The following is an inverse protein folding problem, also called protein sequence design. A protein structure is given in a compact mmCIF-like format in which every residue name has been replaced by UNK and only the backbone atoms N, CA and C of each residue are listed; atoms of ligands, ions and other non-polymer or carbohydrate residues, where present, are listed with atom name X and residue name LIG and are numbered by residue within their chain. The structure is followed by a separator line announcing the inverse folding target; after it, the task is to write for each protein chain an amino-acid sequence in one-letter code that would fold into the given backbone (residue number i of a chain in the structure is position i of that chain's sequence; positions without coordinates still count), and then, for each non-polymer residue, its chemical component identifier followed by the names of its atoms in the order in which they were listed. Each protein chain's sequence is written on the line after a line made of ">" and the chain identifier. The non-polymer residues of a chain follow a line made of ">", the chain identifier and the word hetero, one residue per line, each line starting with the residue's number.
data_IF_128123884430
#
_entry.id   IF_128123884430
#
_cell.length_a   1.000
_cell.length_b   1.000
_cell.length_c   1.000
_cell.angle_alpha   90.00
_cell.angle_beta   90.00
_cell.angle_gamma   90.00
#
_symmetry.space_group_name_H-M   'P 1'
#
loop_
_entity.id
_entity.type
_entity.pdbx_description
1 polymer ?
#
# COMPACT_ATOMS: atom_id res chain seq x y z
N UNK A 1 -5.45 56.48 19.85
CA UNK A 1 -5.31 57.35 19.84
C UNK A 1 -6.53 58.02 18.46
N UNK A 2 -7.43 58.41 19.48
CA UNK A 2 -9.21 58.90 18.41
C UNK A 2 -9.46 60.27 18.31
N UNK A 3 -9.72 61.35 17.19
CA UNK A 3 -9.94 62.47 17.34
C UNK A 3 -11.74 62.33 17.64
N UNK A 4 -11.91 62.75 18.60
CA UNK A 4 -12.82 63.63 19.31
C UNK A 4 -13.68 64.72 18.84
N UNK A 5 -14.55 65.24 18.12
CA UNK A 5 -15.23 66.86 17.95
C UNK A 5 -15.84 66.89 18.62
N UNK A 6 -15.36 68.02 19.35
CA UNK A 6 -16.45 68.59 20.35
C UNK A 6 -17.39 69.78 20.18
N UNK A 7 -18.46 70.35 20.85
CA UNK A 7 -19.55 70.90 20.09
C UNK A 7 -19.06 72.41 19.67
N UNK A 8 -17.71 72.57 20.77
CA UNK A 8 -16.72 74.17 20.50
C UNK A 8 -16.29 74.21 18.82
N UNK A 9 -16.39 72.73 17.87
CA UNK A 9 -16.04 73.18 17.16
C UNK A 9 -14.15 72.90 17.06
N UNK A 10 -13.55 72.07 17.72
CA UNK A 10 -12.26 72.09 18.08
C UNK A 10 -12.32 70.36 17.83
N UNK A 11 -11.14 69.47 17.45
CA UNK A 11 -10.68 68.32 17.75
C UNK A 11 -9.98 67.94 19.24
N UNK A 12 -10.10 66.85 19.66
CA UNK A 12 -9.16 66.36 20.40
C UNK A 12 -8.41 65.60 20.55
N UNK A 13 -7.66 64.80 20.61
CA UNK A 13 -7.10 63.42 20.65
C UNK A 13 -7.06 62.36 21.76
N UNK A 14 -7.86 61.78 22.30
CA UNK A 14 -8.46 61.38 23.05
C UNK A 14 -8.01 59.54 22.87
N UNK A 15 -7.57 59.18 24.45
CA UNK A 15 -7.27 57.76 24.43
C UNK A 15 -7.99 56.97 24.33
N UNK A 16 -8.69 56.20 24.18
CA UNK A 16 -9.64 55.62 23.89
C UNK A 16 -9.25 53.68 24.39
N UNK A 17 -9.79 53.08 24.70
CA UNK A 17 -9.28 51.83 24.82
C UNK A 17 -11.10 51.23 24.45
N UNK A 18 -10.44 50.17 23.40
CA UNK A 18 -11.62 49.60 23.04
C UNK A 18 -11.82 47.81 23.53
N UNK A 19 -12.54 47.23 23.45
CA UNK A 19 -12.34 46.17 24.22
C UNK A 19 -14.35 45.40 23.04
N UNK A 20 -13.21 44.61 21.96
CA UNK A 20 -14.81 43.53 21.06
C UNK A 20 -14.64 42.17 21.18
N UNK A 21 -15.90 42.23 21.76
CA UNK A 21 -16.43 40.38 21.53
C UNK A 21 -17.10 40.52 20.35
N UNK A 22 -16.85 38.83 19.56
CA UNK A 22 -17.51 38.39 18.60
C UNK A 22 -18.09 36.74 18.88
N UNK A 23 -19.41 36.55 18.43
CA UNK A 23 -19.99 35.44 18.59
C UNK A 23 -20.27 35.39 17.40
N UNK A 24 -20.23 34.16 15.81
CA UNK A 24 -20.39 33.94 14.58
C UNK A 24 -20.31 32.86 14.32
N UNK A 25 -21.62 32.46 13.69
CA UNK A 25 -22.10 30.53 13.67
C UNK A 25 -22.18 31.03 11.99
N UNK A 26 -21.69 30.09 11.20
CA UNK A 26 -21.83 29.98 9.60
C UNK A 26 -21.92 28.76 9.52
N UNK A 27 -23.65 28.47 8.66
CA UNK A 27 -23.40 27.25 7.72
C UNK A 27 -22.87 27.64 6.45
N UNK A 28 -22.00 26.57 6.06
CA UNK A 28 -21.65 26.79 4.03
C UNK A 28 -22.18 25.44 3.38
N UNK A 29 -22.41 25.55 2.28
CA UNK A 29 -22.91 24.61 1.33
C UNK A 29 -21.94 24.71 0.53
N UNK A 30 -21.01 24.20 -0.24
CA UNK A 30 -20.30 24.32 -1.58
C UNK A 30 -21.23 23.76 -2.74
N UNK A 31 -21.07 24.57 -3.79
CA UNK A 31 -21.95 24.03 -5.02
C UNK A 31 -20.79 23.85 -6.17
N UNK A 32 -20.79 22.50 -6.32
CA UNK A 32 -19.76 21.73 -7.30
C UNK A 32 -19.71 22.12 -8.91
N UNK A 33 -20.85 22.11 -9.04
CA UNK A 33 -21.18 22.28 -10.53
C UNK A 33 -20.94 24.06 -10.98
N UNK A 34 -20.88 24.73 -10.23
CA UNK A 34 -20.46 26.67 -10.28
C UNK A 34 -19.19 26.99 -9.40
N UNK A 35 -18.75 26.07 -8.88
CA UNK A 35 -17.50 26.18 -7.62
C UNK A 35 -17.90 27.32 -6.81
N UNK A 36 -19.76 27.89 -6.48
CA UNK A 36 -19.89 28.72 -5.46
C UNK A 36 -19.83 28.01 -4.10
N UNK A 37 -20.40 29.42 -3.30
CA UNK A 37 -20.43 28.92 -2.00
C UNK A 37 -21.92 29.57 -1.65
N UNK A 38 -22.73 28.61 -0.86
CA UNK A 38 -24.46 29.23 -0.38
C UNK A 38 -23.54 29.46 1.30
N UNK A 39 -24.29 30.32 2.50
CA UNK A 39 -24.26 30.25 3.65
C UNK A 39 -25.12 31.15 4.01
N UNK A 40 -25.78 30.48 5.31
CA UNK A 40 -26.09 31.35 6.50
C UNK A 40 -25.64 31.39 7.81
N UNK A 41 -25.39 32.71 7.96
CA UNK A 41 -24.62 32.89 8.98
C UNK A 41 -25.73 34.03 9.85
N UNK A 42 -24.99 34.00 11.27
CA UNK A 42 -25.59 34.59 12.56
C UNK A 42 -24.41 35.37 13.19
N UNK A 43 -24.44 36.51 13.77
CA UNK A 43 -23.24 37.06 14.64
C UNK A 43 -24.36 37.97 15.43
N UNK A 44 -23.31 37.82 16.29
CA UNK A 44 -23.37 38.94 17.48
C UNK A 44 -22.38 39.06 18.24
N UNK A 45 -21.73 40.86 17.69
CA UNK A 45 -20.82 41.98 18.51
C UNK A 45 -21.39 42.31 19.19
N UNK A 46 -20.18 42.54 20.49
CA UNK A 46 -20.27 43.66 21.92
C UNK A 46 -19.15 44.67 21.82
N UNK A 47 -19.20 45.64 21.91
CA UNK A 47 -17.81 46.95 21.58
C UNK A 47 -18.56 47.99 22.66
N UNK A 48 -17.36 47.60 23.79
CA UNK A 48 -17.20 47.73 24.84
C UNK A 48 -16.28 49.43 24.96
N UNK A 49 -16.64 50.76 24.65
CA UNK A 49 -15.62 51.52 24.29
C UNK A 49 -15.26 52.30 26.00
N UNK A 50 -14.06 52.37 26.65
CA UNK A 50 -13.35 52.75 27.67
C UNK A 50 -12.56 54.03 28.03
N UNK A 51 -13.17 55.12 28.67
CA UNK A 51 -12.68 56.61 28.94
C UNK A 51 -13.55 57.47 29.23
N UNK A 52 -13.30 58.63 29.12
CA UNK A 52 -14.36 59.59 29.13
C UNK A 52 -15.69 59.85 28.30
N UNK A 53 -15.95 59.31 27.83
CA UNK A 53 -17.21 58.37 26.96
C UNK A 53 -17.00 57.26 26.91
N UNK A 54 -17.68 56.93 27.85
CA UNK A 54 -18.04 55.11 28.28
C UNK A 54 -19.38 55.31 27.06
N UNK A 55 -19.61 53.54 25.97
CA UNK A 55 -20.09 53.43 25.25
C UNK A 55 -20.41 51.78 25.33
N UNK A 56 -21.38 51.16 24.93
CA UNK A 56 -21.42 49.83 25.23
C UNK A 56 -22.84 49.47 23.94
N UNK A 57 -21.80 48.96 23.61
CA UNK A 57 -23.28 48.92 21.89
C UNK A 57 -22.56 47.41 21.81
N UNK A 58 -24.50 46.79 21.36
CA UNK A 58 -24.66 45.07 20.60
C UNK A 58 -25.00 45.30 19.46
N UNK A 59 -24.48 44.49 18.45
CA UNK A 59 -24.69 44.52 16.94
C UNK A 59 -24.89 43.02 17.17
N UNK A 60 -26.12 42.79 16.52
CA UNK A 60 -27.18 41.63 16.14
C UNK A 60 -26.78 41.51 14.69
N UNK A 61 -26.66 40.76 14.01
CA UNK A 61 -26.90 39.49 12.49
C UNK A 61 -27.53 38.68 13.00
N UNK A 62 -28.78 38.43 13.36
CA UNK A 62 -29.55 37.42 13.96
C UNK A 62 -29.84 36.28 12.64
N UNK A 63 -29.71 36.42 11.21
CA UNK A 63 -29.55 35.56 10.21
C UNK A 63 -29.14 36.46 8.92
N UNK A 64 -28.37 35.91 8.10
CA UNK A 64 -27.51 36.53 6.90
C UNK A 64 -27.57 35.13 6.07
N UNK A 65 -28.54 35.66 4.96
CA UNK A 65 -28.40 34.52 4.05
C UNK A 65 -27.45 34.84 2.88
N UNK A 66 -26.35 34.56 2.31
CA UNK A 66 -25.38 34.93 1.09
C UNK A 66 -25.09 33.70 0.24
N UNK A 67 -24.58 34.18 -1.21
CA UNK A 67 -23.87 33.11 -2.23
C UNK A 67 -22.90 34.22 -2.60
N UNK A 68 -21.60 33.04 -2.64
CA UNK A 68 -20.45 34.20 -3.31
C UNK A 68 -20.27 33.10 -4.79
N UNK A 69 -19.81 33.38 -5.26
CA UNK A 69 -19.25 32.61 -6.50
C UNK A 69 -17.99 33.52 -7.30
N UNK A 70 -16.95 32.85 -7.26
CA UNK A 70 -15.90 33.22 -8.64
C UNK A 70 -16.37 32.84 -10.08
N UNK A 71 -16.37 34.00 -10.58
CA UNK A 71 -16.21 33.49 -12.28
C UNK A 71 -14.79 33.97 -12.79
N UNK A 72 -14.56 33.26 -14.11
CA UNK A 72 -13.31 32.84 -14.31
C UNK A 72 -12.21 32.70 -13.96
N UNK A 73 -12.39 31.62 -12.56
CA UNK A 73 -11.21 31.04 -12.03
C UNK A 73 -11.69 29.63 -12.59
N UNK A 74 -10.80 29.10 -11.98
CA UNK A 74 -10.89 27.13 -12.07
C UNK A 74 -11.77 26.77 -10.82
N UNK A 75 -12.87 26.00 -11.47
CA UNK A 75 -13.52 25.32 -10.33
C UNK A 75 -12.94 24.47 -9.50
N UNK A 76 -12.39 24.64 -8.32
CA UNK A 76 -11.43 23.57 -7.66
C UNK A 76 -12.37 22.47 -7.08
N UNK A 77 -13.79 22.49 -6.94
CA UNK A 77 -14.55 21.47 -6.34
C UNK A 77 -14.90 20.52 -7.13
N UNK A 78 -15.09 21.14 -8.46
CA UNK A 78 -15.03 20.10 -9.67
C UNK A 78 -13.77 19.07 -9.66
N UNK A 79 -12.95 19.49 -9.89
CA UNK A 79 -11.65 18.76 -9.78
C UNK A 79 -11.55 18.42 -8.35
N UNK A 80 -11.79 18.47 -7.05
CA UNK A 80 -11.69 17.90 -5.97
C UNK A 80 -12.17 16.51 -5.70
N UNK A 81 -14.00 16.70 -6.92
CA UNK A 81 -14.68 15.96 -6.45
C UNK A 81 -14.27 14.54 -7.85
N UNK A 82 -13.83 14.97 -8.66
CA UNK A 82 -13.07 14.03 -9.69
C UNK A 82 -11.88 13.30 -9.45
N UNK A 83 -11.00 13.88 -8.65
CA UNK A 83 -9.57 13.04 -7.82
C UNK A 83 -10.08 12.45 -6.71
N UNK A 84 -11.36 12.78 -5.80
CA UNK A 84 -11.74 11.62 -4.47
C UNK A 84 -12.26 10.92 -5.22
N UNK A 85 -13.03 10.34 -6.23
CA UNK A 85 -14.12 9.29 -7.03
C UNK A 85 -12.12 8.31 -6.95
N UNK A 86 -11.81 9.01 -7.70
CA UNK A 86 -10.25 7.76 -8.09
C UNK A 86 -9.59 7.61 -6.95
N UNK A 87 -9.51 8.57 -5.89
CA UNK A 87 -8.96 8.33 -4.82
C UNK A 87 -9.52 7.19 -4.08
N UNK A 88 -10.36 7.11 -3.61
CA UNK A 88 -11.58 6.04 -3.31
C UNK A 88 -11.32 4.48 -4.22
N UNK A 89 -11.40 4.35 -5.16
CA UNK A 89 -11.03 2.99 -5.77
C UNK A 89 -9.95 2.87 -5.61
N UNK A 90 -8.69 3.92 -5.93
CA UNK A 90 -7.31 3.64 -5.45
C UNK A 90 -7.17 3.18 -4.26
N UNK A 91 -7.53 3.39 -3.25
CA UNK A 91 -7.70 3.00 -1.97
C UNK A 91 -8.13 1.71 -1.62
N UNK A 92 -9.16 1.18 -2.01
CA UNK A 92 -10.08 -0.12 -2.60
C UNK A 92 -9.05 -0.92 -2.90
N UNK A 93 -8.70 -0.61 -4.10
CA UNK A 93 -7.41 -1.66 -5.26
C UNK A 93 -5.99 -2.02 -4.31
N UNK A 94 -5.42 -0.53 -3.03
CA UNK A 94 -4.54 -0.40 -2.12
C UNK A 94 -4.88 -1.30 -1.02
N UNK A 95 -6.04 -1.94 -0.50
CA UNK A 95 -5.99 -2.46 0.03
C UNK A 95 -6.15 -4.02 -0.36
N UNK A 96 -7.10 -4.27 -1.47
CA UNK A 96 -6.87 -5.68 -1.98
C UNK A 96 -5.33 -6.21 -2.09
N UNK A 97 -5.16 -5.55 -3.18
CA UNK A 97 -3.22 -5.61 -3.01
C UNK A 97 -2.44 -5.88 -1.58
N UNK A 98 -2.55 -5.00 -0.80
CA UNK A 98 -2.11 -5.32 0.94
C UNK A 98 -2.48 -6.92 1.20
N UNK A 99 -4.03 -6.78 1.13
CA UNK A 99 -4.29 -8.24 1.57
C UNK A 99 -3.57 -9.51 0.76
N UNK A 100 -3.14 -9.47 -0.60
CA UNK A 100 -2.89 -10.23 -1.01
C UNK A 100 -1.23 -10.57 -0.94
N UNK A 101 -0.49 -9.62 -0.67
CA UNK A 101 0.63 -9.26 0.09
C UNK A 101 1.11 -9.88 1.55
N UNK A 102 -0.11 -9.86 2.10
CA UNK A 102 -0.19 -10.53 3.82
C UNK A 102 -0.31 -12.03 3.09
N UNK A 103 -0.92 -12.56 1.94
CA UNK A 103 -1.23 -14.04 1.83
C UNK A 103 -0.05 -14.56 1.11
N UNK A 104 0.67 -13.95 0.38
CA UNK A 104 2.35 -13.89 -0.51
C UNK A 104 3.29 -14.17 1.03
N UNK A 105 3.63 -13.24 2.12
CA UNK A 105 4.41 -13.57 3.20
C UNK A 105 3.88 -14.70 3.69
N UNK A 106 2.55 -14.43 4.13
CA UNK A 106 2.36 -15.97 5.12
C UNK A 106 2.35 -17.64 4.05
N UNK A 107 2.39 -17.34 2.93
CA UNK A 107 2.85 -18.32 2.04
C UNK A 107 4.31 -18.68 2.58
N UNK A 108 5.43 -17.63 1.92
CA UNK A 108 6.61 -17.65 2.53
C UNK A 108 7.26 -18.60 4.10
N UNK A 109 6.28 -17.87 4.99
CA UNK A 109 6.46 -18.91 6.20
C UNK A 109 5.98 -19.72 6.28
N UNK A 110 4.96 -20.05 5.99
CA UNK A 110 4.39 -21.33 5.46
C UNK A 110 5.37 -22.47 5.07
N UNK A 111 6.03 -21.89 3.49
CA UNK A 111 6.88 -22.79 2.99
C UNK A 111 8.26 -22.75 3.52
N UNK A 112 8.58 -21.98 4.46
CA UNK A 112 9.55 -21.88 5.39
C UNK A 112 9.90 -23.00 6.92
N UNK A 113 8.39 -23.11 7.08
CA UNK A 113 8.42 -23.99 8.25
C UNK A 113 8.55 -25.51 7.39
N UNK A 114 7.68 -25.90 6.12
CA UNK A 114 7.76 -27.08 5.27
C UNK A 114 9.40 -27.55 5.14
N UNK A 115 9.97 -26.30 4.49
CA UNK A 115 11.37 -26.71 3.97
C UNK A 115 11.79 -27.35 5.03
N UNK A 116 12.02 -26.29 6.77
CA UNK A 116 12.89 -26.73 7.57
C UNK A 116 12.33 -27.77 8.39
N UNK A 117 10.79 -28.62 7.96
CA UNK A 117 10.01 -29.32 8.63
C UNK A 117 11.18 -30.64 7.69
N UNK A 118 10.86 -30.80 6.38
CA UNK A 118 11.99 -32.05 5.48
C UNK A 118 13.14 -31.50 6.17
N UNK A 119 13.72 -30.94 6.04
CA UNK A 119 15.16 -30.75 6.34
C UNK A 119 15.93 -30.94 7.58
N UNK A 120 14.75 -31.06 8.81
CA UNK A 120 14.85 -31.98 9.97
C UNK A 120 14.86 -33.44 9.56
N UNK A 121 13.67 -33.56 8.72
CA UNK A 121 13.00 -35.28 8.89
C UNK A 121 14.59 -35.80 8.06
N UNK A 122 14.73 -35.22 7.07
CA UNK A 122 16.12 -35.96 6.16
C UNK A 122 17.53 -35.65 6.88
N UNK A 123 17.70 -34.64 7.77
CA UNK A 123 19.31 -34.94 8.67
C UNK A 123 18.96 -35.72 10.10
N UNK A 124 17.20 -35.91 10.34
CA UNK A 124 17.49 -36.90 11.39
C UNK A 124 17.28 -38.52 10.91
N UNK A 125 17.39 -38.86 9.92
CA UNK A 125 17.15 -40.12 8.59
C UNK A 125 18.67 -40.48 8.49
N UNK A 126 19.55 -38.86 7.93
CA UNK A 126 21.38 -39.49 7.37
C UNK A 126 21.53 -39.92 8.98
N UNK A 127 21.67 -39.15 10.15
CA UNK A 127 22.21 -39.28 11.41
C UNK A 127 22.42 -40.98 11.82
N UNK A 128 21.01 -41.22 11.69
CA UNK A 128 20.42 -42.68 12.11
C UNK A 128 21.22 -43.68 11.71
N UNK A 129 20.77 -43.33 9.77
CA UNK A 129 21.45 -44.15 8.69
C UNK A 129 23.37 -43.85 9.32
N UNK A 130 24.07 -42.72 9.24
CA UNK A 130 25.01 -43.16 9.33
C UNK A 130 25.76 -43.73 10.51
N UNK A 131 25.17 -43.19 11.48
CA UNK A 131 25.16 -44.12 12.78
C UNK A 131 25.10 -45.91 12.84
N UNK A 132 24.36 -46.23 12.11
CA UNK A 132 24.61 -47.99 11.43
C UNK A 132 25.55 -48.28 10.31
N UNK A 133 25.83 -46.74 9.80
CA UNK A 133 27.08 -47.48 8.55
C UNK A 133 28.71 -47.96 9.65
N UNK A 134 28.37 -46.94 10.23
CA UNK A 134 29.84 -46.63 11.25
C UNK A 134 29.98 -47.91 11.69
N UNK A 135 28.86 -48.18 13.04
CA UNK A 135 28.80 -49.22 13.28
C UNK A 135 29.35 -50.70 13.09
N UNK A 136 28.89 -51.09 11.42
CA UNK A 136 29.11 -51.88 10.43
C UNK A 136 30.28 -51.65 10.10
N UNK A 137 31.00 -50.63 9.69
CA UNK A 137 32.38 -50.49 9.25
C UNK A 137 33.30 -51.02 9.86
N UNK A 138 33.00 -50.41 11.29
CA UNK A 138 34.03 -50.89 12.82
C UNK A 138 34.18 -52.19 12.82
N UNK A 139 33.06 -53.11 12.56
CA UNK A 139 33.19 -54.51 12.63
C UNK A 139 33.46 -55.34 11.11
N UNK A 140 33.76 -54.36 10.46
CA UNK A 140 34.23 -55.05 9.08
C UNK A 140 35.76 -54.32 8.97
N UNK A 141 36.11 -53.22 9.88
CA UNK A 141 37.92 -53.40 9.68
C UNK A 141 38.35 -53.80 10.80
N UNK A 142 37.60 -54.41 12.05
CA UNK A 142 38.09 -55.36 13.07
C UNK A 142 38.17 -56.63 12.20
N UNK A 143 37.91 -57.09 11.06
CA UNK A 143 37.76 -58.62 10.55
C UNK A 143 38.54 -57.86 8.97
N UNK A 144 39.49 -56.88 9.06
CA UNK A 144 39.96 -56.51 8.32
C UNK A 144 39.59 -56.91 6.37
N UNK A 145 38.26 -56.03 6.29
CA UNK A 145 37.37 -55.86 5.43
C UNK A 145 37.19 -54.80 4.51
N UNK A 146 37.67 -54.03 5.57
CA UNK A 146 37.89 -52.61 4.59
C UNK A 146 39.08 -52.02 5.65
N UNK A 147 39.63 -50.65 4.47
CA UNK A 147 40.98 -49.93 5.11
C UNK A 147 40.61 -48.99 6.24
N UNK A 148 41.69 -48.36 6.66
CA UNK A 148 41.15 -47.44 8.21
C UNK A 148 40.82 -46.26 7.71
N UNK A 149 40.94 -46.14 6.23
CA UNK A 149 40.75 -45.02 5.45
C UNK A 149 39.09 -44.89 5.74
N UNK A 150 38.45 -46.14 5.43
CA UNK A 150 36.72 -46.31 5.39
C UNK A 150 36.18 -46.13 6.36
N UNK A 151 36.91 -46.53 7.69
CA UNK A 151 36.40 -46.44 8.72
C UNK A 151 36.45 -44.92 9.50
N UNK A 152 37.95 -43.98 9.21
CA UNK A 152 37.46 -43.13 9.60
C UNK A 152 36.85 -41.88 8.15
N UNK A 153 36.24 -42.44 7.38
CA UNK A 153 35.42 -41.33 6.43
C UNK A 153 34.00 -42.06 7.48
N UNK A 154 33.75 -43.26 7.76
CA UNK A 154 32.12 -43.05 8.11
C UNK A 154 32.61 -42.52 9.57
N UNK A 155 33.30 -42.28 10.11
CA UNK A 155 33.22 -41.63 11.67
C UNK A 155 33.41 -40.16 11.33
N UNK A 156 34.04 -39.42 10.27
CA UNK A 156 33.59 -38.05 9.72
C UNK A 156 32.35 -37.83 9.08
N UNK A 157 31.48 -39.21 8.51
CA UNK A 157 30.00 -39.16 8.02
C UNK A 157 29.33 -38.76 9.60
N UNK A 158 29.53 -39.22 10.47
CA UNK A 158 28.28 -39.45 11.38
C UNK A 158 28.34 -37.85 12.28
N UNK A 159 30.07 -37.36 12.39
CA UNK A 159 30.16 -35.86 13.04
C UNK A 159 29.02 -35.64 12.35
N UNK A 160 29.73 -35.26 10.81
CA UNK A 160 28.57 -34.30 9.94
C UNK A 160 27.47 -34.25 9.95
N UNK A 161 26.75 -35.74 10.17
CA UNK A 161 25.22 -35.89 10.22
C UNK A 161 24.52 -35.08 11.34
N UNK A 162 25.19 -35.42 12.76
CA UNK A 162 24.63 -34.95 13.97
C UNK A 162 25.16 -33.41 13.75
N UNK A 163 26.02 -32.86 13.68
CA UNK A 163 25.78 -31.51 13.07
C UNK A 163 25.30 -30.54 12.40
N UNK A 164 24.63 -31.34 11.47
CA UNK A 164 23.80 -31.38 10.51
C UNK A 164 22.40 -31.21 11.21
N UNK A 165 21.72 -31.98 11.79
CA UNK A 165 20.36 -32.54 12.34
C UNK A 165 20.47 -31.57 14.08
N UNK A 166 21.72 -30.74 14.46
CA UNK A 166 21.41 -29.74 15.38
C UNK A 166 20.89 -28.66 14.45
N UNK A 167 21.57 -28.32 13.33
CA UNK A 167 21.64 -27.00 12.92
C UNK A 167 19.83 -26.80 12.30
N UNK A 168 19.12 -28.30 11.65
CA UNK A 168 18.26 -28.38 11.42
C UNK A 168 16.76 -28.22 12.62
N UNK A 169 17.50 -28.60 13.71
CA UNK A 169 16.70 -28.16 14.50
C UNK A 169 16.25 -27.17 14.61
N UNK A 170 17.21 -26.15 14.96
CA UNK A 170 17.19 -24.74 15.34
C UNK A 170 16.55 -23.67 13.99
N UNK A 171 17.11 -24.44 12.91
CA UNK A 171 16.18 -23.89 11.86
C UNK A 171 14.68 -23.86 11.49
N UNK A 172 14.20 -25.86 11.67
CA UNK A 172 12.81 -25.74 12.43
C UNK A 172 12.15 -25.00 13.31
N UNK A 173 12.59 -24.75 14.38
CA UNK A 173 12.51 -24.02 15.38
C UNK A 173 12.32 -22.00 15.58
N UNK A 174 13.33 -21.62 14.46
CA UNK A 174 13.38 -20.35 13.94
C UNK A 174 12.08 -20.34 12.81
N UNK A 175 11.71 -20.86 11.86
CA UNK A 175 10.66 -21.08 11.07
C UNK A 175 9.35 -21.37 11.43
N UNK A 176 9.46 -22.25 12.40
CA UNK A 176 7.96 -21.84 13.40
C UNK A 176 7.71 -20.45 13.98
N UNK A 177 8.62 -20.10 14.78
CA UNK A 177 8.61 -19.08 15.46
C UNK A 177 8.04 -17.65 14.57
N UNK A 178 8.42 -17.96 13.34
CA UNK A 178 8.31 -17.01 12.29
C UNK A 178 6.93 -16.84 12.35
N UNK A 179 6.36 -18.08 11.53
CA UNK A 179 5.16 -18.18 11.16
C UNK A 179 4.12 -17.85 12.39
N UNK A 180 4.14 -18.51 13.51
CA UNK A 180 3.60 -17.79 14.59
C UNK A 180 3.74 -16.47 14.75
N UNK A 181 4.09 -15.83 15.05
CA UNK A 181 4.75 -14.26 14.99
C UNK A 181 3.74 -13.31 13.76
N UNK A 182 3.74 -14.24 12.52
CA UNK A 182 3.45 -13.59 11.16
C UNK A 182 1.96 -13.85 11.49
N UNK A 183 1.74 -14.73 12.10
CA UNK A 183 -0.33 -15.43 12.03
C UNK A 183 -0.85 -14.78 13.44
N UNK A 184 0.35 -14.14 14.36
CA UNK A 184 -0.44 -13.50 15.49
C UNK A 184 -0.67 -14.64 16.14
N UNK A 185 -0.67 -16.21 16.37
CA UNK A 185 -0.57 -17.39 17.62
C UNK A 185 0.55 -17.32 18.61
N UNK A 186 -0.33 -17.75 19.96
CA UNK A 186 0.83 -17.61 20.81
C UNK A 186 2.27 -18.84 20.79
N UNK A 187 3.44 -18.16 21.47
CA UNK A 187 4.39 -18.93 21.47
C UNK A 187 4.24 -20.49 21.50
N UNK A 188 3.40 -20.76 22.81
CA UNK A 188 3.09 -22.32 23.03
C UNK A 188 1.94 -22.70 21.91
N UNK A 189 1.45 -22.29 21.17
CA UNK A 189 0.67 -23.40 20.51
C UNK A 189 1.24 -24.22 19.52
N UNK A 190 0.67 -25.56 19.23
CA UNK A 190 1.20 -26.36 18.83
C UNK A 190 0.75 -26.35 17.61
N UNK A 191 1.03 -26.32 16.63
CA UNK A 191 1.48 -26.04 14.97
C UNK A 191 1.48 -27.22 14.02
N UNK A 192 0.31 -28.23 13.49
CA UNK A 192 0.93 -28.70 12.22
C UNK A 192 0.64 -28.18 11.45
N UNK A 193 1.69 -28.01 10.43
CA UNK A 193 1.39 -27.48 8.50
C UNK A 193 1.20 -29.21 7.77
N UNK A 194 -0.54 -28.98 7.27
CA UNK A 194 -0.44 -29.42 6.08
C UNK A 194 -0.18 -28.97 4.56
N UNK A 195 0.61 -29.79 3.84
CA UNK A 195 0.78 -29.47 2.94
C UNK A 195 0.14 -29.74 1.19
N UNK A 196 -0.70 -28.68 0.60
CA UNK A 196 -1.75 -29.31 -0.06
C UNK A 196 -0.88 -30.45 -1.37
N UNK A 197 -1.21 -31.73 -1.28
CA UNK A 197 -1.28 -32.70 -1.73
C UNK A 197 -1.17 -32.65 -3.30
N UNK A 198 -1.65 -31.55 -4.11
CA UNK A 198 -1.48 -31.34 -5.54
C UNK A 198 -1.52 -30.03 -5.68
N UNK A 199 -0.86 -29.39 -6.42
CA UNK A 199 -0.64 -28.54 -6.93
C UNK A 199 -2.48 -27.64 -8.12
N UNK A 200 -2.60 -26.62 -7.52
CA UNK A 200 -3.94 -26.61 -9.01
C UNK A 200 -3.57 -26.47 -10.35
N UNK A 201 -4.17 -26.85 -11.06
CA UNK A 201 -4.19 -27.03 -12.62
C UNK A 201 -4.40 -25.78 -12.99
N UNK A 202 -3.87 -24.40 -12.72
CA UNK A 202 -4.49 -23.21 -13.44
C UNK A 202 -3.18 -23.24 -14.70
N UNK A 203 -3.63 -22.74 -15.93
CA UNK A 203 -3.17 -22.63 -17.10
C UNK A 203 -3.86 -20.74 -17.41
N UNK A 204 -3.38 -19.60 -17.03
CA UNK A 204 -3.76 -18.95 -17.26
C UNK A 204 -3.22 -18.06 -18.65
N UNK A 205 -4.58 -17.44 -19.41
CA UNK A 205 -4.67 -16.91 -20.26
C UNK A 205 -3.56 -15.48 -20.79
N UNK A 206 -2.52 -15.04 -21.28
CA UNK A 206 -1.72 -13.57 -21.10
C UNK A 206 -2.39 -13.03 -21.25
N UNK A 207 -3.68 -12.95 -22.29
CA UNK A 207 -4.19 -11.95 -22.92
C UNK A 207 -5.34 -11.15 -21.41
N UNK A 208 -5.98 -12.25 -21.16
CA UNK A 208 -7.08 -11.92 -19.94
C UNK A 208 -5.92 -11.92 -18.59
N UNK A 209 -4.71 -12.32 -18.59
CA UNK A 209 -4.12 -11.74 -16.91
C UNK A 209 -3.35 -10.01 -17.77
N UNK A 210 -3.16 -10.12 -18.33
CA UNK A 210 -2.94 -7.97 -19.15
C UNK A 210 -3.72 -7.68 -18.35
N UNK A 211 -5.28 -7.84 -18.97
CA UNK A 211 -6.07 -7.34 -19.09
C UNK A 211 -7.09 -7.12 -17.91
N UNK A 212 -7.05 -7.72 -17.18
CA UNK A 212 -7.03 -8.07 -15.73
C UNK A 212 -6.37 -7.18 -14.85
N UNK A 213 -5.00 -7.38 -15.02
CA UNK A 213 -3.93 -5.94 -14.53
C UNK A 213 -4.00 -4.94 -14.72
N UNK A 214 -4.19 -4.60 -15.55
CA UNK A 214 -4.76 -2.53 -16.73
C UNK A 214 -5.96 -2.76 -16.00
N UNK A 215 -7.23 -3.49 -15.82
CA UNK A 215 -8.24 -2.86 -15.01
C UNK A 215 -8.54 -2.67 -13.46
N UNK A 216 -7.54 -3.81 -12.76
CA UNK A 216 -7.62 -3.64 -11.51
C UNK A 216 -6.78 -3.18 -10.48
N UNK A 217 -5.42 -3.50 -10.85
CA UNK A 217 -4.35 -2.95 -10.18
C UNK A 217 -4.20 -1.13 -9.85
N UNK A 218 -4.06 -1.14 -8.68
CA UNK A 218 -3.99 0.19 -7.93
C UNK A 218 -2.95 1.10 -8.75
N UNK A 219 -2.12 0.84 -8.99
CA UNK A 219 -1.14 1.45 -9.88
C UNK A 219 -2.19 1.98 -11.19
N UNK A 220 -2.66 1.62 -12.23
CA UNK A 220 -3.56 2.23 -12.65
C UNK A 220 -4.18 3.53 -12.71
N UNK A 221 -4.49 3.68 -11.42
CA UNK A 221 -5.67 4.49 -10.72
C UNK A 221 -4.64 5.50 -9.97
N UNK A 222 -4.00 5.41 -9.73
CA UNK A 222 -2.37 5.75 -9.41
C UNK A 222 -1.94 6.95 -10.44
N UNK A 223 -2.18 6.40 -11.75
CA UNK A 223 -1.52 6.76 -13.31
C UNK A 223 -3.03 8.03 -13.50
N UNK A 224 -4.12 7.56 -13.33
CA UNK A 224 -5.46 8.29 -13.67
C UNK A 224 -5.48 9.55 -12.93
N UNK A 225 -5.45 9.51 -11.10
CA UNK A 225 -4.64 10.79 -10.63
C UNK A 225 -4.35 11.63 -10.77
N UNK A 226 -2.81 10.83 -11.04
CA UNK A 226 -1.40 11.84 -11.45
C UNK A 226 -2.07 12.62 -13.10
N UNK A 227 -2.40 12.06 -13.52
CA UNK A 227 -2.90 12.73 -15.02
C UNK A 227 -3.90 13.87 -15.06
N UNK A 228 -5.17 13.53 -13.74
CA UNK A 228 -6.47 14.41 -13.55
C UNK A 228 -5.61 15.18 -12.65
N UNK A 229 -4.92 15.34 -11.99
CA UNK A 229 -3.92 16.80 -11.02
C UNK A 229 -2.81 17.33 -12.12
N UNK A 230 -2.38 16.63 -12.99
CA UNK A 230 -1.73 17.60 -14.00
C UNK A 230 -2.41 18.30 -14.94
N UNK A 231 -3.56 17.66 -15.14
CA UNK A 231 -4.47 18.67 -15.81
C UNK A 231 -5.27 19.66 -15.38
N UNK A 232 -5.06 19.88 -13.98
CA UNK A 232 -5.95 20.45 -12.86
C UNK A 232 -4.91 21.61 -12.62
N UNK A 233 -3.59 21.44 -12.90
CA UNK A 233 -2.29 22.29 -12.73
C UNK A 233 -2.25 23.55 -14.11
N UNK A 234 -2.70 22.76 -15.31
CA UNK A 234 -3.04 23.28 -16.34
C UNK A 234 -4.20 24.44 -16.28
N UNK A 235 -5.32 23.95 -16.08
CA UNK A 235 -6.43 24.60 -15.56
C UNK A 235 -6.26 25.99 -15.00
N UNK A 236 -5.47 25.54 -13.66
CA UNK A 236 -5.29 26.52 -12.75
C UNK A 236 -4.21 27.44 -13.13
N UNK A 237 -3.41 26.91 -14.17
CA UNK A 237 -2.30 27.91 -14.61
C UNK A 237 -2.68 28.70 -15.85
N UNK A 238 -3.80 28.63 -16.18
CA UNK A 238 -4.66 29.34 -17.37
C UNK A 238 -5.60 30.41 -16.82
N UNK A 239 -6.42 30.00 -16.50
CA UNK A 239 -7.60 30.37 -15.21
C UNK A 239 -6.85 31.13 -13.87
N UNK A 240 -6.27 31.07 -13.40
CA UNK A 240 -6.11 31.96 -11.69
C UNK A 240 -5.26 33.06 -12.09
N UNK A 241 -4.57 32.58 -13.19
CA UNK A 241 -2.97 33.99 -13.22
C UNK A 241 -4.10 34.93 -14.40
N UNK A 242 -5.18 34.67 -14.77
CA UNK A 242 -5.96 36.05 -15.44
C UNK A 242 -7.21 36.82 -14.95
N UNK A 243 -7.62 37.51 -15.42
CA UNK A 243 -9.09 37.91 -14.94
C UNK A 243 -9.55 37.24 -14.19
N UNK A 244 -10.06 38.18 -13.12
CA UNK A 244 -10.93 37.28 -12.23
C UNK A 244 -12.12 37.99 -11.69
N UNK A 245 -13.09 37.45 -11.28
CA UNK A 245 -14.48 38.54 -11.05
C UNK A 245 -14.61 37.45 -9.99
N UNK A 246 -15.16 37.78 -8.84
CA UNK A 246 -16.61 37.28 -7.51
C UNK A 246 -17.45 37.97 -7.40
N UNK A 247 -18.06 37.31 -7.34
CA UNK A 247 -19.72 38.19 -6.97
C UNK A 247 -19.89 37.64 -5.41
N UNK A 248 -20.45 38.25 -5.17
CA UNK A 248 -21.47 38.04 -3.48
C UNK A 248 -22.42 39.36 -3.26
N UNK A 249 -23.34 37.93 -2.78
CA UNK A 249 -24.85 38.51 -2.54
C UNK A 249 -24.99 37.86 -0.91
N UNK A 250 -25.72 38.94 -0.23
CA UNK A 250 -26.24 38.91 1.53
C UNK A 250 -27.47 39.62 1.21
N UNK A 251 -28.18 38.92 1.52
CA UNK A 251 -29.38 39.45 2.41
C UNK A 251 -29.89 38.65 3.64
N UNK A 252 -30.10 39.86 5.10
CA UNK A 252 -30.42 39.37 6.40
C UNK A 252 -30.96 40.41 6.86
N UNK A 253 -30.74 40.71 7.88
CA UNK A 253 -31.53 41.69 9.16
C UNK A 253 -30.09 42.21 10.03
N UNK A 254 -30.03 43.17 10.47
CA UNK A 254 -29.34 43.79 11.45
C UNK A 254 -29.82 44.51 12.41
N UNK A 255 -29.51 44.44 13.82
CA UNK A 255 -29.51 45.46 14.88
C UNK A 255 -28.18 46.05 15.27
N UNK A 256 -28.48 47.55 15.53
CA UNK A 256 -27.47 47.60 17.06
C UNK A 256 -28.00 48.17 17.93
N UNK A 257 -28.11 48.53 19.19
CA UNK A 257 -28.42 48.31 20.40
C UNK A 257 -27.37 48.46 21.54
N UNK A 258 -27.70 49.82 22.25
CA UNK A 258 -26.95 49.31 23.57
C UNK A 258 -26.82 48.24 24.96
N UNK A 259 -28.25 47.72 24.95
CA UNK A 259 -28.81 46.73 25.35
C UNK A 259 -28.79 45.62 24.67
N UNK A 260 -28.50 44.36 25.13
CA UNK A 260 -28.48 43.18 24.50
C UNK A 260 -30.06 42.63 23.69
N UNK A 261 -30.69 42.99 24.50
CA UNK A 261 -32.07 42.22 24.28
C UNK A 261 -33.03 43.46 23.12
N UNK A 262 -32.49 44.87 22.95
CA UNK A 262 -32.83 45.71 21.71
C UNK A 262 -31.93 45.66 20.47
N UNK A 263 -30.97 45.29 20.83
CA UNK A 263 -30.19 44.23 19.78
C UNK A 263 -31.32 43.24 18.96
N UNK A 264 -32.00 42.74 19.42
CA UNK A 264 -32.60 41.63 18.65
C UNK A 264 -34.04 42.09 18.79
N UNK A 265 -34.31 43.27 18.61
CA UNK A 265 -35.81 44.16 18.76
C UNK A 265 -35.33 44.73 17.29
N UNK A 266 -36.79 45.02 16.29
CA UNK A 266 -36.79 46.17 15.21
C UNK A 266 -35.68 46.04 14.51
N UNK A 267 -34.98 44.95 13.64
CA UNK A 267 -34.37 44.75 12.76
C UNK A 267 -34.42 45.70 11.80
N UNK A 268 -33.63 45.84 11.36
CA UNK A 268 -33.55 46.50 9.83
C UNK A 268 -33.01 45.56 8.49
N UNK A 269 -33.48 45.47 7.33
CA UNK A 269 -33.19 45.04 6.92
C UNK A 269 -31.69 45.40 5.92
N UNK A 270 -31.14 44.12 5.44
CA UNK A 270 -29.50 44.07 5.03
C UNK A 270 -29.80 43.69 4.08
N UNK A 271 -29.33 44.33 2.53
CA UNK A 271 -28.55 43.92 1.77
C UNK A 271 -27.68 43.72 0.66
N UNK A 272 -26.54 43.57 0.50
CA UNK A 272 -25.26 43.76 -0.08
C UNK A 272 -25.04 43.28 -1.71
N UNK A 273 -24.62 44.15 -2.29
CA UNK A 273 -24.39 42.82 -3.83
C UNK A 273 -22.73 43.51 -3.78
N UNK A 274 -21.67 42.72 -3.77
CA UNK A 274 -20.44 43.11 -3.80
C UNK A 274 -20.19 42.83 -5.82
N UNK A 275 -19.02 43.27 -5.87
CA UNK A 275 -18.54 42.50 -7.01
C UNK A 275 -17.11 42.97 -7.28
N UNK A 276 -16.22 42.32 -7.11
CA UNK A 276 -14.94 42.29 -7.18
C UNK A 276 -14.01 41.85 -8.05
N UNK A 277 -13.65 43.11 -8.78
CA UNK A 277 -13.13 42.31 -10.25
C UNK A 277 -11.47 42.45 -9.68
N UNK A 278 -10.26 40.97 -10.37
CA UNK A 278 -9.09 41.42 -10.27
C UNK A 278 -8.78 41.29 -11.60
N UNK A 279 -8.05 42.10 -12.59
CA UNK A 279 -6.91 42.05 -13.29
C UNK A 279 -5.31 42.46 -12.77
N UNK A 280 -4.96 41.34 -13.61
CA UNK A 280 -3.31 41.96 -13.47
C UNK A 280 -2.84 42.24 -14.72
N UNK A 281 -2.28 43.47 -14.29
CA UNK A 281 -1.82 44.82 -15.36
C UNK A 281 -0.99 44.51 -16.68
N UNK A 282 0.42 44.16 -15.33
CA UNK A 282 1.76 43.57 -15.87
C UNK A 282 2.16 42.60 -15.56
N UNK A 283 2.34 41.01 -16.03
CA UNK A 283 2.62 40.46 -15.28
C UNK A 283 4.21 39.39 -15.81
N UNK A 284 4.86 40.50 -16.62
CA UNK A 284 6.44 40.51 -17.60
C UNK A 284 6.83 38.74 -18.06
N UNK A 285 5.96 38.49 -18.71
CA UNK A 285 5.63 37.33 -19.10
C UNK A 285 5.08 35.95 -18.40
N UNK A 286 5.34 36.46 -17.22
CA UNK A 286 5.32 35.14 -15.78
C UNK A 286 3.89 34.32 -16.22
N UNK A 287 2.69 34.82 -16.70
CA UNK A 287 1.42 33.77 -16.63
C UNK A 287 1.92 32.66 -18.25
N UNK A 288 2.30 33.13 -19.44
CA UNK A 288 3.10 32.29 -20.15
C UNK A 288 3.66 31.16 -19.63
N UNK A 289 4.89 31.98 -19.36
CA UNK A 289 5.38 30.80 -18.55
C UNK A 289 5.39 29.62 -18.01
N UNK A 290 4.41 29.67 -16.75
CA UNK A 290 3.43 29.35 -15.69
C UNK A 290 2.76 28.09 -16.10
N UNK A 291 1.87 28.73 -17.43
CA UNK A 291 1.30 27.74 -18.13
C UNK A 291 1.77 26.90 -19.18
N UNK A 292 3.25 27.72 -19.68
CA UNK A 292 4.03 25.98 -20.39
C UNK A 292 4.80 25.60 -19.72
N UNK A 293 4.88 25.59 -18.96
CA UNK A 293 5.65 24.64 -17.35
C UNK A 293 4.32 23.95 -16.90
N UNK A 294 3.25 24.17 -16.44
CA UNK A 294 1.40 23.21 -16.27
C UNK A 294 2.25 22.18 -17.62
N UNK A 295 2.11 22.93 -19.28
CA UNK A 295 1.96 21.98 -20.01
C UNK A 295 2.83 20.94 -20.05
N UNK A 296 3.91 21.30 -19.61
CA UNK A 296 5.63 20.38 -19.79
C UNK A 296 5.27 19.35 -18.96
N UNK A 297 4.63 19.87 -17.66
CA UNK A 297 4.49 18.94 -16.68
C UNK A 297 3.40 17.70 -17.12
N UNK A 298 2.26 18.36 -17.85
CA UNK A 298 0.90 17.43 -18.03
C UNK A 298 1.84 16.04 -19.31
N UNK A 299 2.57 16.86 -20.28
CA UNK A 299 3.36 15.93 -21.19
C UNK A 299 4.24 15.21 -20.54
N UNK A 300 4.74 15.61 -19.69
CA UNK A 300 5.82 14.47 -18.84
C UNK A 300 5.07 13.45 -17.83
N UNK A 301 4.07 13.91 -17.13
CA UNK A 301 3.01 13.00 -16.20
C UNK A 301 2.24 11.50 -17.65
N UNK A 302 1.77 12.39 -18.90
CA UNK A 302 1.19 11.57 -19.76
C UNK A 302 2.22 10.45 -20.32
N UNK A 303 3.69 10.89 -20.60
CA UNK A 303 4.54 10.22 -21.51
C UNK A 303 4.82 9.07 -20.00
N UNK A 304 5.31 9.39 -18.56
CA UNK A 304 5.62 8.28 -17.67
C UNK A 304 4.58 7.43 -17.69
N UNK A 305 3.27 8.37 -17.71
CA UNK A 305 1.62 7.40 -17.39
C UNK A 305 1.88 6.00 -18.66
N UNK A 306 2.50 6.00 -19.59
CA UNK A 306 2.45 5.29 -21.34
C UNK A 306 3.39 4.45 -20.94
N UNK A 307 4.31 4.90 -20.29
CA UNK A 307 5.66 3.76 -20.05
C UNK A 307 5.27 2.89 -19.03
N UNK A 308 4.41 3.68 -17.63
CA UNK A 308 4.34 2.29 -16.47
C UNK A 308 3.00 1.18 -17.11
N UNK A 309 2.18 1.78 -17.61
CA UNK A 309 1.16 1.02 -18.11
C UNK A 309 2.29 -0.30 -18.97
N UNK A 310 2.64 0.13 -19.61
CA UNK A 310 3.94 -0.68 -20.63
C UNK A 310 4.15 -1.63 -19.74
N UNK A 311 4.78 -1.72 -18.44
CA UNK A 311 5.33 -1.98 -17.42
C UNK A 311 4.49 -3.00 -16.84
N UNK A 312 3.62 -2.60 -16.71
CA UNK A 312 1.90 -3.21 -16.01
C UNK A 312 1.71 -4.53 -16.87
N UNK A 313 2.09 -4.27 -18.34
CA UNK A 313 1.44 -5.09 -19.05
C UNK A 313 2.50 -6.46 -19.55
N UNK A 314 3.94 -5.84 -18.77
CA UNK A 314 4.78 -6.95 -19.00
C UNK A 314 5.06 -7.73 -17.53
N UNK A 315 4.37 -7.01 -16.77
CA UNK A 315 4.98 -7.63 -14.83
C UNK A 315 3.53 -8.89 -15.69
N UNK A 316 2.25 -8.48 -15.89
CA UNK A 316 1.33 -9.39 -15.88
C UNK A 316 1.24 -10.50 -16.96
N UNK A 317 1.99 -10.14 -18.00
CA UNK A 317 2.47 -11.08 -19.14
C UNK A 317 2.99 -12.35 -18.63
N UNK A 318 4.63 -12.06 -17.61
CA UNK A 318 5.29 -12.26 -17.37
C UNK A 318 5.09 -13.50 -16.28
N UNK A 319 4.56 -12.79 -15.41
CA UNK A 319 3.76 -13.72 -14.89
C UNK A 319 2.72 -14.82 -15.04
N UNK A 320 2.01 -14.23 -16.10
CA UNK A 320 1.20 -15.74 -16.44
C UNK A 320 1.95 -16.38 -17.05
N UNK A 321 3.23 -16.68 -17.58
CA UNK A 321 3.97 -17.31 -18.06
C UNK A 321 5.16 -18.36 -17.16
N UNK A 322 5.12 -17.17 -16.18
CA UNK A 322 5.81 -18.25 -15.16
C UNK A 322 5.27 -19.31 -14.50
N UNK A 323 3.99 -19.25 -14.05
CA UNK A 323 3.43 -20.33 -13.58
C UNK A 323 3.26 -21.61 -14.38
N UNK A 324 2.75 -21.69 -15.56
CA UNK A 324 2.90 -23.01 -15.85
C UNK A 324 4.31 -23.29 -16.30
N UNK A 325 5.77 -22.85 -15.84
CA UNK A 325 7.04 -22.77 -16.14
C UNK A 325 7.51 -22.93 -14.62
N UNK A 326 6.69 -22.66 -13.48
CA UNK A 326 7.17 -23.62 -12.46
C UNK A 326 6.18 -24.70 -12.16
N UNK A 327 4.99 -24.69 -12.16
CA UNK A 327 4.14 -25.81 -12.40
C UNK A 327 5.14 -27.26 -13.02
N UNK A 328 5.75 -27.21 -14.35
CA UNK A 328 6.26 -28.26 -15.08
C UNK A 328 8.00 -28.51 -14.06
N UNK A 329 8.47 -27.26 -13.62
CA UNK A 329 9.50 -27.01 -12.90
C UNK A 329 9.20 -27.91 -11.53
N UNK A 330 8.32 -28.31 -10.59
CA UNK A 330 7.75 -29.02 -9.71
C UNK A 330 7.58 -30.67 -10.19
N UNK A 331 6.67 -30.59 -10.85
CA UNK A 331 6.85 -32.29 -11.55
C UNK A 331 7.90 -32.47 -12.01
N UNK A 332 8.84 -31.84 -12.48
CA UNK A 332 9.97 -32.58 -12.87
C UNK A 332 10.99 -32.90 -11.35
N UNK A 333 11.16 -31.67 -10.82
CA UNK A 333 11.53 -31.88 -9.41
C UNK A 333 11.02 -33.52 -8.13
N UNK A 334 9.69 -33.15 -8.35
CA UNK A 334 9.63 -34.22 -7.70
C UNK A 334 9.97 -35.81 -8.49
N UNK A 335 10.13 -35.87 -9.86
CA UNK A 335 10.01 -37.23 -10.23
C UNK A 335 11.83 -37.34 -9.72
N UNK A 336 12.74 -36.43 -10.01
CA UNK A 336 14.09 -36.12 -9.61
C UNK A 336 14.31 -36.75 -8.32
N UNK A 337 13.75 -36.13 -6.91
CA UNK A 337 13.20 -36.69 -5.67
C UNK A 337 13.18 -37.88 -5.48
N UNK A 338 11.99 -38.66 -6.34
CA UNK A 338 11.25 -39.96 -6.34
C UNK A 338 12.70 -40.69 -6.69
N UNK A 339 13.52 -40.47 -8.35
CA UNK A 339 14.93 -41.38 -8.74
C UNK A 339 15.74 -41.34 -8.03
N UNK A 340 15.93 -40.00 -7.16
CA UNK A 340 17.20 -40.19 -6.25
C UNK A 340 17.62 -41.32 -5.42
N UNK A 341 16.11 -40.43 -4.25
CA UNK A 341 15.43 -42.02 -3.33
C UNK A 341 15.85 -42.86 -3.79
N UNK A 342 15.50 -43.80 -4.85
CA UNK A 342 15.49 -45.04 -5.77
C UNK A 342 16.70 -45.24 -5.47
N UNK A 343 17.47 -44.68 -5.92
CA UNK A 343 19.25 -44.31 -6.30
C UNK A 343 19.42 -44.83 -5.08
N UNK A 344 19.80 -44.22 -3.68
CA UNK A 344 20.04 -43.82 -2.85
C UNK A 344 19.67 -45.25 -2.26
N UNK A 345 18.42 -46.15 -2.21
CA UNK A 345 17.92 -47.21 -1.33
C UNK A 345 18.40 -48.19 -2.08
N UNK A 346 18.90 -48.05 -3.66
CA UNK A 346 19.56 -48.75 -4.07
C UNK A 346 21.37 -49.10 -3.62
N UNK A 347 21.97 -48.25 -3.92
CA UNK A 347 23.27 -47.92 -2.91
C UNK A 347 23.33 -48.20 -1.83
N UNK A 348 22.63 -47.59 -0.88
CA UNK A 348 22.68 -48.45 0.65
C UNK A 348 22.51 -49.82 0.46
N UNK A 349 22.15 -50.69 0.01
CA UNK A 349 21.64 -52.24 -0.07
C UNK A 349 22.53 -52.61 -0.59
N UNK A 350 23.32 -52.37 -1.83
CA UNK A 350 24.74 -52.83 -2.47
C UNK A 350 25.92 -52.36 -1.50
N UNK A 351 25.97 -51.75 -0.56
CA UNK A 351 26.73 -51.01 -0.04
C UNK A 351 27.33 -52.16 1.62
N UNK A 352 25.75 -52.32 1.91
CA UNK A 352 25.70 -53.42 3.23
C UNK A 352 26.43 -55.04 2.47
N UNK A 353 25.94 -55.04 1.11
CA UNK A 353 26.62 -56.65 0.91
C UNK A 353 28.15 -56.36 0.34
N UNK A 354 28.85 -55.02 0.34
CA UNK A 354 30.11 -55.04 -0.10
C UNK A 354 29.92 -55.43 -1.88
N UNK A 355 29.43 -54.80 -2.36
CA UNK A 355 29.28 -54.44 -3.78
C UNK A 355 29.42 -53.36 -4.02
N UNK A 356 29.44 -51.95 -3.44
CA UNK A 356 30.06 -50.81 -3.96
C UNK A 356 30.89 -50.17 -2.40
N UNK A 357 31.71 -49.21 -2.84
CA UNK A 357 32.43 -48.58 -2.18
C UNK A 357 31.69 -47.49 -0.90
N UNK A 358 32.23 -46.82 0.14
CA UNK A 358 31.60 -46.24 1.02
C UNK A 358 31.51 -44.96 -0.21
N UNK A 359 32.22 -44.37 -0.60
CA UNK A 359 32.14 -43.25 -1.39
C UNK A 359 31.28 -42.96 -2.22
N UNK A 360 30.74 -43.90 -3.28
CA UNK A 360 29.13 -44.18 -4.31
C UNK A 360 28.22 -44.35 -3.34
N UNK A 361 28.09 -44.47 -1.79
CA UNK A 361 26.98 -44.31 -0.97
C UNK A 361 26.93 -43.15 -0.70
N UNK A 362 27.90 -42.06 -0.42
CA UNK A 362 27.71 -40.79 -0.38
C UNK A 362 27.14 -39.91 -1.04
N UNK A 363 27.79 -39.95 -2.55
CA UNK A 363 27.49 -39.46 -3.21
C UNK A 363 26.12 -40.02 -3.80
N UNK A 364 25.24 -40.97 -3.52
CA UNK A 364 23.97 -41.28 -3.79
C UNK A 364 23.19 -40.70 -2.87
N UNK A 365 23.87 -40.33 -1.68
CA UNK A 365 22.89 -39.46 -0.22
C UNK A 365 22.67 -38.37 -0.88
N UNK A 366 24.35 -37.40 -0.87
CA UNK A 366 24.18 -36.33 -1.20
C UNK A 366 23.15 -35.56 -2.71
N UNK A 367 23.27 -36.72 -3.35
CA UNK A 367 22.12 -36.53 -4.85
C UNK A 367 20.22 -36.96 -4.19
N UNK A 368 20.25 -38.03 -3.41
CA UNK A 368 19.27 -37.69 -2.60
C UNK A 368 18.54 -36.24 -1.57
N UNK A 369 19.06 -35.57 -1.19
CA UNK A 369 19.36 -34.76 -0.17
C UNK A 369 19.18 -33.55 -1.28
N UNK A 370 19.90 -33.57 -2.38
CA UNK A 370 19.60 -32.04 -3.16
C UNK A 370 18.96 -32.46 -3.89
N UNK A 371 17.95 -33.75 -4.59
CA UNK A 371 16.69 -33.88 -5.26
C UNK A 371 15.60 -33.34 -3.97
N UNK A 372 15.72 -33.48 -2.75
CA UNK A 372 14.69 -33.26 -1.91
C UNK A 372 14.32 -31.85 -1.78
N UNK A 373 15.41 -30.67 -1.52
CA UNK A 373 15.76 -29.89 -1.39
C UNK A 373 14.81 -28.97 -2.62
N UNK A 374 15.64 -29.14 -3.85
CA UNK A 374 15.23 -28.71 -4.93
C UNK A 374 13.57 -28.72 -5.36
N UNK A 375 13.15 -30.38 -4.95
CA UNK A 375 11.52 -30.38 -5.38
C UNK A 375 10.59 -29.76 -3.52
N UNK A 376 11.30 -29.33 -2.33
CA UNK A 376 10.74 -28.57 -2.13
C UNK A 376 10.86 -27.22 -2.63
N UNK A 377 11.70 -26.48 -2.88
CA UNK A 377 11.65 -25.16 -3.44
C UNK A 377 11.24 -25.33 -4.55
N UNK A 378 10.73 -26.01 -5.24
CA UNK A 378 9.90 -25.99 -6.34
C UNK A 378 8.66 -25.59 -6.25
N UNK A 379 8.17 -26.53 -5.04
CA UNK A 379 6.93 -26.47 -4.68
C UNK A 379 6.37 -25.02 -4.20
N UNK A 380 7.58 -24.70 -3.25
CA UNK A 380 7.35 -23.00 -2.84
C UNK A 380 6.89 -21.92 -3.95
N UNK A 381 8.31 -22.05 -4.97
CA UNK A 381 8.00 -21.37 -6.26
C UNK A 381 6.79 -21.52 -7.25
N UNK A 382 5.97 -22.76 -7.27
CA UNK A 382 4.71 -23.04 -7.86
C UNK A 382 3.63 -21.63 -7.17
N UNK A 383 3.76 -22.21 -5.82
CA UNK A 383 2.98 -21.11 -4.68
C UNK A 383 2.95 -19.68 -4.82
N UNK A 384 4.21 -19.15 -4.58
CA UNK A 384 4.58 -18.19 -5.03
C UNK A 384 4.14 -17.43 -6.13
N UNK A 385 4.43 -18.00 -7.54
CA UNK A 385 4.09 -17.52 -8.72
C UNK A 385 2.46 -17.52 -8.83
N UNK A 386 2.26 -18.46 -7.93
CA UNK A 386 0.80 -18.06 -8.47
C UNK A 386 -0.30 -16.81 -7.39
N UNK A 387 0.28 -16.67 -6.38
CA UNK A 387 -0.16 -15.71 -4.82
C UNK A 387 0.13 -14.13 -5.89
N UNK A 388 1.82 -14.66 -6.89
CA UNK A 388 1.97 -13.35 -6.99
C UNK A 388 1.48 -13.09 -9.16
N UNK A 389 0.83 -13.42 -9.55
CA UNK A 389 -0.13 -13.57 -10.68
C UNK A 389 -1.18 -13.23 -10.12
N UNK A 390 -1.92 -13.47 -9.15
CA UNK A 390 -3.36 -13.14 -8.45
C UNK A 390 -3.33 -12.03 -7.96
N UNK A 391 -2.10 -11.37 -7.46
CA UNK A 391 -1.75 -9.84 -6.70
C UNK A 391 -1.49 -9.05 -7.84
N UNK A 392 -1.10 -9.60 -8.89
CA UNK A 392 -1.08 -8.02 -9.93
C UNK A 392 -1.99 -7.91 -11.02
N UNK A 393 -2.77 -9.30 -10.83
CA UNK A 393 -3.67 -8.76 -11.77
C UNK A 393 -5.37 -8.50 -10.95
N UNK A 394 -5.43 -8.85 -9.65
CA UNK A 394 -6.79 -9.20 -9.13
C UNK A 394 -7.63 -9.98 -8.84
N UNK A 395 -7.17 -10.98 -9.91
CA UNK A 395 -8.06 -11.84 -10.24
C UNK A 395 -7.80 -13.97 -9.72
N UNK A 396 -8.16 -14.17 -9.39
CA UNK A 396 -9.03 -16.03 -8.86
C UNK A 396 -8.45 -16.61 -10.85
N UNK A 397 -7.17 -17.06 -10.87
CA UNK A 397 -7.46 -17.81 -12.08
C UNK A 397 -7.89 -19.57 -12.19
N UNK A 398 -7.91 -19.76 -10.28
CA UNK A 398 -8.90 -21.27 -10.39
C UNK A 398 -10.54 -20.30 -10.31
N UNK A 399 -10.79 -19.76 -9.62
CA UNK A 399 -12.12 -19.63 -9.76
C UNK A 399 -12.74 -18.81 -10.85
N UNK A 400 -12.38 -18.42 -11.74
CA UNK A 400 -12.38 -17.45 -13.09
C UNK A 400 -12.99 -16.25 -12.15
N UNK A 401 -12.96 -16.01 -11.11
CA UNK A 401 -12.97 -14.26 -10.49
C UNK A 401 -12.96 -13.27 -9.98
N UNK A 402 -12.97 -12.24 -10.12
CA UNK A 402 -12.42 -10.89 -9.92
C UNK A 402 -12.51 -10.95 -8.53
N UNK A 403 -10.67 -10.37 -7.81
CA UNK A 403 -10.82 -9.87 -6.41
C UNK A 403 -11.71 -8.76 -5.80
N UNK A 404 -11.97 -7.84 -7.19
CA UNK A 404 -12.37 -6.81 -6.93
C UNK A 404 -13.41 -6.92 -6.64
N UNK A 405 -14.53 -6.42 -5.71
CA UNK A 405 -15.87 -6.18 -5.96
C UNK A 405 -16.68 -5.87 -7.14
#
# INVERSE_FOLDING_TARGET
>A
ITPVFRPDGTTAFVSQREMQSSLNLTLSQQVTPTGGEIFVSSGLTRLDVYGEQESRLWQSTPIVLGIRQQLFRSNILRWDDREQDVRAELAEQVYLEAREDVAIATANAFFDVHAAEMGFQNAAANAAINDTLHLLNTGRYEVGKIGENDLLQSELAVLRARTSLDGARLERARAMAELKRLTSLPADAEVTIVVPAAAPDVAPDTAVAVAQALRNRSQMRSLELDEIMARRQVSEARLNTGFGMTVSATAGYNQTAPIFDDAYRSLLDQQRLTVAVEMPLVQWGGRRAQVQAARAEEDRVTALSRDRRGAVEQDARFAALQLPLARRQLATSAKADTVATRRFDVAKNRYIIGRIDIGDLYIAQSEKDAALLSYVEALRSYWLAYYRLRRLTLYDFEGARPLVP
#
